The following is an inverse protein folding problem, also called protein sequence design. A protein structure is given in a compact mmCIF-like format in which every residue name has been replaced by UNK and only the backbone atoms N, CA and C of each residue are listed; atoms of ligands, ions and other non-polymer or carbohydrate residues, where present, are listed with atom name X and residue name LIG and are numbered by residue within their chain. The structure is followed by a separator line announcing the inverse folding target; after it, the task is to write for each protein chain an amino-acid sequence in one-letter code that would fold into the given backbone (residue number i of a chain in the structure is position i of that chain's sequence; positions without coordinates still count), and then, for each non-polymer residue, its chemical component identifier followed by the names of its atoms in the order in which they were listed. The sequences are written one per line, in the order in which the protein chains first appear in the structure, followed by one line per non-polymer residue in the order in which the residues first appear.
data_IF_989734901007
#
_entry.id   IF_989734901007
#
_cell.length_a   1.000
_cell.length_b   1.000
_cell.length_c   1.000
_cell.angle_alpha   90.00
_cell.angle_beta   90.00
_cell.angle_gamma   90.00
#
_symmetry.space_group_name_H-M   'P 1'
#
loop_
_entity.id
_entity.type
_entity.pdbx_description
1 polymer ?
#
# COMPACT_ATOMS: atom_id res chain seq x y z
N UNK A 1 3.63 -3.58 -26.73
CA UNK A 1 5.21 -3.47 -26.53
C UNK A 1 5.32 -2.90 -25.09
N UNK A 2 6.48 -3.72 -24.06
CA UNK A 2 6.91 -3.15 -22.85
C UNK A 2 7.53 -1.77 -22.95
N UNK A 3 7.20 -1.14 -21.84
CA UNK A 3 7.80 0.14 -21.04
C UNK A 3 8.70 0.09 -20.06
N UNK A 4 9.34 0.78 -19.94
CA UNK A 4 10.67 0.71 -18.62
C UNK A 4 10.55 1.76 -18.07
N UNK A 5 10.69 1.94 -16.97
CA UNK A 5 10.33 3.31 -15.99
C UNK A 5 11.77 3.53 -15.14
N UNK A 6 12.01 4.66 -14.81
CA UNK A 6 12.99 4.97 -13.63
C UNK A 6 11.64 5.40 -12.93
N UNK A 7 12.45 5.06 -11.17
CA UNK A 7 11.69 5.60 -10.44
C UNK A 7 11.42 7.23 -10.45
N UNK A 8 12.19 8.06 -10.97
CA UNK A 8 12.29 9.39 -10.61
C UNK A 8 11.24 10.20 -12.44
N UNK A 9 11.39 9.18 -12.99
CA UNK A 9 10.24 9.05 -14.49
C UNK A 9 9.01 9.22 -14.05
N UNK A 10 8.58 8.43 -12.70
CA UNK A 10 6.72 8.52 -12.37
C UNK A 10 6.95 9.46 -11.36
N UNK A 11 5.42 9.95 -10.81
CA UNK A 11 5.04 10.98 -10.31
C UNK A 11 5.10 10.00 -8.70
N UNK A 12 5.86 10.79 -7.99
CA UNK A 12 5.92 10.61 -6.91
C UNK A 12 5.56 11.33 -5.38
N UNK A 13 5.34 11.23 -4.57
CA UNK A 13 4.62 12.16 -3.42
C UNK A 13 4.83 11.55 -1.99
N UNK A 14 5.16 12.82 -1.25
CA UNK A 14 5.35 12.34 0.25
C UNK A 14 4.12 13.03 1.17
N UNK A 15 3.49 12.12 1.78
CA UNK A 15 1.79 12.52 2.70
C UNK A 15 2.27 13.93 3.79
N UNK A 16 1.85 14.79 3.69
CA UNK A 16 2.07 15.97 4.47
C UNK A 16 1.39 15.24 5.79
N UNK A 17 0.25 14.26 6.35
CA UNK A 17 -0.04 13.82 7.11
C UNK A 17 0.34 13.13 7.96
N UNK A 18 0.98 12.07 6.93
CA UNK A 18 1.89 10.98 7.77
C UNK A 18 2.70 10.03 7.00
N UNK A 19 3.23 10.97 6.09
CA UNK A 19 4.85 10.95 6.10
C UNK A 19 4.87 9.33 4.98
N UNK A 20 4.05 8.99 4.18
CA UNK A 20 3.85 8.11 3.46
C UNK A 20 4.38 8.40 2.38
N UNK A 21 5.62 7.60 1.74
CA UNK A 21 5.91 7.91 0.17
C UNK A 21 4.82 7.02 -0.63
N UNK A 22 4.80 7.60 -1.45
CA UNK A 22 3.49 7.41 -2.47
C UNK A 22 4.38 7.29 -3.98
N UNK A 23 4.51 6.23 -4.85
CA UNK A 23 4.81 6.32 -6.22
C UNK A 23 3.88 5.85 -7.01
N UNK A 24 3.35 6.30 -8.15
CA UNK A 24 2.42 6.10 -8.68
C UNK A 24 3.10 5.23 -10.19
N UNK A 25 2.02 3.56 -10.18
CA UNK A 25 2.50 3.11 -10.94
C UNK A 25 1.70 2.74 -12.49
N UNK A 26 0.65 3.20 -12.09
CA UNK A 26 -0.53 3.12 -13.28
C UNK A 26 -1.77 3.94 -12.88
N UNK A 27 -1.89 5.19 -13.47
CA UNK A 27 -2.30 6.53 -12.90
C UNK A 27 -2.18 7.20 -14.08
N UNK A 28 -3.50 8.20 -14.01
CA UNK A 28 -3.32 8.67 -15.39
C UNK A 28 -2.88 9.53 -15.78
N UNK A 29 -1.42 9.91 -14.98
CA UNK A 29 -0.33 10.70 -15.11
C UNK A 29 1.03 9.48 -15.07
N UNK A 30 0.91 8.28 -15.62
CA UNK A 30 1.92 7.31 -15.66
C UNK A 30 1.35 7.08 -17.30
N UNK A 31 2.09 7.18 -18.61
CA UNK A 31 2.09 6.81 -19.82
C UNK A 31 1.78 5.25 -20.25
N UNK A 32 0.64 4.51 -19.53
CA UNK A 32 0.53 3.17 -20.03
C UNK A 32 -0.88 3.11 -20.26
N UNK A 33 -1.44 2.35 -20.77
CA UNK A 33 -2.88 2.05 -21.78
C UNK A 33 -3.68 1.68 -20.54
N UNK A 34 -3.80 1.31 -19.40
CA UNK A 34 -4.47 0.75 -18.55
C UNK A 34 -5.59 1.41 -17.95
N UNK A 35 -6.41 1.14 -18.30
CA UNK A 35 -8.09 1.56 -18.18
C UNK A 35 -8.77 1.46 -17.16
N UNK A 36 -8.34 -0.16 -16.51
CA UNK A 36 -9.52 -1.08 -15.59
C UNK A 36 -8.59 -1.26 -14.16
N UNK A 37 -7.20 -0.57 -14.54
CA UNK A 37 -6.09 -0.77 -13.43
C UNK A 37 -5.50 0.64 -12.90
N UNK A 38 -5.60 0.13 -11.58
CA UNK A 38 -4.79 1.49 -10.68
C UNK A 38 -4.02 0.84 -10.04
N UNK A 39 -2.58 1.41 -9.78
CA UNK A 39 -1.36 1.06 -8.73
C UNK A 39 -0.83 1.96 -8.58
N UNK A 40 -0.11 1.72 -6.74
CA UNK A 40 0.71 2.53 -6.84
C UNK A 40 1.54 1.76 -5.90
N UNK A 41 2.88 2.39 -5.86
CA UNK A 41 3.73 1.28 -4.69
C UNK A 41 3.64 2.74 -3.47
N UNK A 42 3.63 1.69 -2.26
CA UNK A 42 3.49 2.89 -0.43
C UNK A 42 4.42 2.62 0.20
N UNK A 43 5.29 3.24 1.28
CA UNK A 43 6.14 3.28 1.67
C UNK A 43 5.33 3.87 2.88
N UNK A 44 5.42 2.73 3.78
CA UNK A 44 5.00 3.06 5.48
C UNK A 44 5.93 3.41 6.22
N UNK A 45 6.51 4.53 7.28
CA UNK A 45 7.10 4.62 8.36
C UNK A 45 6.79 4.19 9.33
N UNK A 46 7.30 4.02 10.12
CA UNK A 46 7.12 3.87 11.54
C UNK A 46 5.90 4.86 12.54
N UNK A 47 4.72 4.11 12.83
CA UNK A 47 4.04 5.19 13.37
C UNK A 47 3.10 5.75 12.53
N UNK A 48 3.39 5.36 10.91
CA UNK A 48 2.60 6.17 10.03
C UNK A 48 0.87 5.10 10.48
N UNK A 49 -0.42 6.10 9.92
CA UNK A 49 -1.68 5.10 10.05
C UNK A 49 -2.22 5.75 8.98
N UNK A 50 -2.99 5.12 8.67
CA UNK A 50 -4.20 4.86 7.33
C UNK A 50 -5.46 5.22 7.79
N UNK A 51 -6.04 5.92 7.59
CA UNK A 51 -7.66 6.52 7.28
C UNK A 51 -8.31 5.28 7.36
N UNK A 52 -9.24 5.01 7.55
CA UNK A 52 -10.46 3.81 7.32
C UNK A 52 -10.94 4.08 6.24
N UNK A 53 -11.54 3.42 4.84
CA UNK A 53 -11.58 3.61 3.40
C UNK A 53 -12.09 2.75 3.02
N UNK A 54 -12.79 2.42 2.27
CA UNK A 54 -13.76 1.46 0.81
C UNK A 54 -13.93 2.16 -0.27
N UNK A 55 -13.46 1.53 -1.50
CA UNK A 55 -13.63 1.50 -2.99
C UNK A 55 -14.85 1.13 -3.41
N UNK A 56 -16.03 1.92 -4.30
CA UNK A 56 -16.87 1.62 -4.83
C UNK A 56 -16.56 0.59 -6.03
N UNK A 57 -16.92 -0.39 -6.12
CA UNK A 57 -16.84 -1.11 -7.36
C UNK A 57 -15.39 -1.73 -7.65
N UNK A 58 -14.99 -1.61 -6.88
CA UNK A 58 -12.98 -2.12 -7.32
C UNK A 58 -12.31 -2.82 -6.24
N UNK A 59 -12.15 -3.69 -6.49
CA UNK A 59 -11.23 -4.62 -5.47
C UNK A 59 -9.64 -4.38 -5.31
N UNK A 60 -9.37 -4.40 -4.55
CA UNK A 60 -7.88 -4.39 -3.86
C UNK A 60 -6.76 -5.68 -3.39
N UNK A 61 -5.76 -5.30 -4.49
CA UNK A 61 -5.00 -6.44 -4.28
C UNK A 61 -3.98 -5.66 -3.71
N UNK A 62 -3.20 -5.98 -2.48
CA UNK A 62 -2.60 -5.32 -1.93
C UNK A 62 -0.73 -6.58 -1.77
N UNK A 63 0.29 -6.23 -2.32
CA UNK A 63 1.03 -7.37 -2.18
C UNK A 63 2.10 -6.40 -1.16
N UNK A 64 2.71 -7.34 -0.36
CA UNK A 64 3.69 -6.47 1.01
C UNK A 64 5.13 -7.14 -0.02
N UNK A 65 5.59 -6.26 0.02
CA UNK A 65 7.20 -6.82 -1.00
C UNK A 65 7.95 -6.95 0.02
N UNK A 66 8.15 -5.65 0.94
CA UNK A 66 9.08 -5.81 2.42
C UNK A 66 8.43 -5.58 3.81
N UNK A 67 9.24 -5.97 4.52
CA UNK A 67 9.21 -5.16 6.04
C UNK A 67 8.17 -6.33 6.97
N UNK A 68 8.18 -5.94 7.66
CA UNK A 68 6.77 -6.29 8.81
C UNK A 68 6.00 -5.58 9.47
N UNK A 69 4.95 -5.92 9.52
CA UNK A 69 3.94 -5.15 10.27
C UNK A 69 2.76 -5.98 10.75
N UNK A 70 1.66 -4.93 10.89
CA UNK A 70 0.18 -5.48 11.04
C UNK A 70 -0.82 -4.55 10.02
N UNK A 71 -1.28 -5.52 9.15
CA UNK A 71 -2.07 -4.77 8.15
C UNK A 71 -3.63 -4.92 9.53
N UNK A 72 -3.85 -3.22 9.45
CA UNK A 72 -5.22 -3.53 9.90
C UNK A 72 -6.28 -3.21 8.64
N UNK A 73 -6.70 -4.16 8.16
CA UNK A 73 -7.94 -4.93 7.48
C UNK A 73 -8.54 -4.97 8.57
N UNK A 74 -9.90 -4.40 8.28
CA UNK A 74 -11.00 -4.20 9.61
C UNK A 74 -11.10 -5.54 10.18
N UNK A 75 -11.10 -6.85 9.98
CA UNK A 75 -11.44 -7.93 10.30
C UNK A 75 -9.91 -8.86 10.40
N UNK A 76 -8.70 -8.60 9.85
CA UNK A 76 -7.96 -9.67 10.24
C UNK A 76 -6.36 -9.17 10.67
N UNK A 77 -6.44 -9.28 12.59
CA UNK A 77 -5.21 -8.79 12.96
C UNK A 77 -4.59 -9.79 12.95
N UNK A 78 -3.71 -10.30 11.92
CA UNK A 78 -2.94 -11.49 11.78
C UNK A 78 -1.47 -10.35 11.06
N UNK A 79 -0.56 -11.10 11.98
CA UNK A 79 0.51 -10.59 11.49
C UNK A 79 1.35 -11.36 10.69
N UNK A 80 1.82 -10.94 9.46
CA UNK A 80 2.33 -11.27 8.74
C UNK A 80 4.22 -10.81 8.53
N UNK A 81 5.06 -11.89 7.89
CA UNK A 81 6.63 -11.72 7.78
C UNK A 81 6.49 -12.23 6.30
N UNK A 82 7.15 -11.90 5.58
CA UNK A 82 7.65 -11.66 4.28
C UNK A 82 6.45 -11.42 3.29
N UNK A 83 7.01 -11.92 1.92
CA UNK A 83 5.96 -11.73 0.60
C UNK A 83 4.40 -12.18 1.30
N UNK A 84 4.16 -11.20 1.16
CA UNK A 84 2.44 -11.92 1.48
C UNK A 84 1.58 -11.00 0.86
N UNK A 85 0.18 -11.63 0.50
CA UNK A 85 -0.83 -10.58 -0.75
C UNK A 85 -2.28 -10.80 0.80
N UNK A 86 -2.98 -9.82 0.69
CA UNK A 86 -4.16 -9.43 0.86
C UNK A 86 -5.26 -8.49 -0.21
N UNK A 87 -6.36 -9.84 -0.44
CA UNK A 87 -7.71 -8.92 -1.28
C UNK A 87 -8.62 -8.52 -0.45
N UNK A 88 -9.08 -7.55 -0.71
CA UNK A 88 -10.37 -6.89 -0.54
C UNK A 88 -11.53 -6.53 -1.54
N UNK A 89 -12.34 -7.18 -1.28
CA UNK A 89 -13.47 -7.09 -2.22
C UNK A 89 -14.22 -5.90 -2.10
N UNK A 90 -14.91 -5.06 -3.31
CA UNK A 90 -15.73 -4.10 -3.31
C UNK A 90 -16.16 -3.34 -2.37
N UNK A 91 -16.31 -2.23 -1.54
CA UNK A 91 -17.01 -1.85 -0.82
C UNK A 91 -16.85 -2.37 0.75
N UNK A 92 -15.57 -3.35 1.08
CA UNK A 92 -15.36 -3.45 2.12
C UNK A 92 -14.36 -2.36 2.72
N UNK A 93 -14.90 -2.04 3.74
CA UNK A 93 -13.97 -1.16 5.08
C UNK A 93 -12.52 -1.66 5.33
N UNK A 94 -11.65 -0.76 5.19
CA UNK A 94 -10.56 -1.21 5.09
C UNK A 94 -9.63 -0.10 5.67
N UNK A 95 -8.62 -0.34 6.63
CA UNK A 95 -7.33 0.55 6.75
C UNK A 95 -6.12 0.37 6.16
N UNK A 96 -5.92 1.17 5.98
CA UNK A 96 -4.14 0.89 4.87
C UNK A 96 -3.20 0.38 6.29
N UNK A 97 -2.22 0.81 6.24
CA UNK A 97 -1.18 -0.08 7.30
C UNK A 97 -0.68 0.80 8.46
N UNK A 98 -0.39 0.29 9.54
CA UNK A 98 0.03 0.71 10.77
C UNK A 98 1.42 -0.24 11.04
N UNK A 99 2.35 0.61 10.58
CA UNK A 99 3.60 -0.40 11.15
C UNK A 99 3.45 -0.11 12.35
N UNK A 100 4.13 -1.32 13.37
CA UNK A 100 4.41 -1.48 14.45
C UNK A 100 5.80 -1.81 14.74
N UNK A 101 6.52 -0.70 14.99
CA UNK A 101 7.93 -1.27 16.11
C UNK A 101 7.49 -0.85 17.41
N UNK A 102 8.31 -1.76 18.23
CA UNK A 102 9.23 -1.80 19.07
C UNK A 102 9.32 -2.83 20.05
N UNK A 103 10.74 -3.78 20.30
CA UNK A 103 11.23 -4.46 21.80
C UNK A 103 10.69 -5.70 21.67
N UNK A 104 11.33 -6.59 21.60
CA UNK A 104 11.76 -7.46 22.60
C UNK A 104 13.29 -7.91 22.51
N UNK A 105 13.93 -7.07 23.26
CA UNK A 105 15.30 -7.10 23.81
C UNK A 105 14.73 -8.45 24.87
N UNK A 106 15.50 -9.50 25.18
CA UNK A 106 14.89 -10.77 26.28
C UNK A 106 14.06 -11.39 25.59
N UNK A 107 14.77 -12.70 25.05
CA UNK A 107 15.47 -13.75 25.40
C UNK A 107 16.49 -14.27 24.53
#
# INVERSE_FOLDING_TARGET
MAKLFKKNDLPNFISTRDKRERLDLITENVPVGAKHLRADRIIYHEGDSCAGHYHIGSHHVFVFLEGKGKPFLTLIKKTFKGVNLALIEPEEIHLGFKIIQKGISNL
#
